data_IF_841760937187
#
_entry.id   IF_841760937187
#
_cell.length_a   1.000
_cell.length_b   1.000
_cell.length_c   1.000
_cell.angle_alpha   90.00
_cell.angle_beta   90.00
_cell.angle_gamma   90.00
#
_symmetry.space_group_name_H-M   'P 1'
#
loop_
_entity.id
_entity.type
_entity.pdbx_description
1 polymer ?
#
# COMPACT_ATOMS: atom_id res chain seq x y z
N UNK A 1 -5.62 1.96 0.83
CA UNK A 1 -4.82 1.66 -0.54
C UNK A 1 -4.46 3.13 -1.26
N UNK A 2 -4.24 4.17 -0.65
CA UNK A 2 -4.59 5.62 -0.59
C UNK A 2 -3.55 6.19 0.24
N UNK A 3 -2.46 5.76 0.46
CA UNK A 3 -1.14 6.30 1.36
C UNK A 3 -0.10 5.78 0.48
N UNK A 4 -0.02 7.27 -0.31
CA UNK A 4 1.29 7.16 -1.44
C UNK A 4 2.50 7.01 -0.50
N UNK A 5 3.41 6.35 -0.94
CA UNK A 5 4.90 6.33 -0.41
C UNK A 5 5.76 7.70 -0.76
N UNK A 6 6.41 8.02 0.01
CA UNK A 6 7.66 9.14 -0.41
C UNK A 6 8.93 8.17 -0.48
N UNK A 7 9.41 8.51 -1.92
CA UNK A 7 10.88 7.94 -2.17
C UNK A 7 11.86 8.02 -1.11
N UNK A 8 11.80 9.04 -0.15
CA UNK A 8 12.94 9.24 0.94
C UNK A 8 12.47 9.44 2.26
N UNK A 9 12.67 9.42 3.09
CA UNK A 9 12.61 9.85 4.84
C UNK A 9 14.03 10.18 5.27
N UNK A 10 13.56 11.63 6.03
CA UNK A 10 14.79 11.85 7.06
C UNK A 10 14.92 11.18 8.11
N UNK A 11 15.82 10.48 8.82
CA UNK A 11 15.16 9.72 10.14
C UNK A 11 15.64 11.00 11.25
N UNK A 12 15.20 10.84 12.29
CA UNK A 12 15.35 11.63 14.00
C UNK A 12 16.98 11.73 13.83
N UNK A 13 18.06 11.12 13.06
CA UNK A 13 19.41 10.91 13.61
C UNK A 13 19.88 11.86 12.04
N UNK A 14 19.11 12.25 11.32
CA UNK A 14 19.78 12.55 10.10
C UNK A 14 20.11 11.90 9.05
N UNK A 15 19.97 10.10 9.27
CA UNK A 15 20.17 9.03 8.15
C UNK A 15 18.84 9.48 6.84
N UNK A 16 19.32 9.62 5.96
CA UNK A 16 17.94 9.10 5.04
C UNK A 16 17.70 7.88 4.43
N UNK A 17 16.47 7.52 4.78
CA UNK A 17 15.81 6.36 4.46
C UNK A 17 15.16 6.38 3.43
N UNK A 18 15.56 5.38 2.20
CA UNK A 18 15.13 5.67 0.77
C UNK A 18 14.40 3.84 0.90
N UNK A 19 12.78 4.73 0.19
CA UNK A 19 11.86 3.61 -0.31
C UNK A 19 12.03 2.92 -1.43
N UNK A 20 11.80 1.03 -1.44
CA UNK A 20 11.79 1.08 -2.95
C UNK A 20 10.57 1.37 -3.55
N UNK A 21 10.49 1.72 -4.66
CA UNK A 21 9.22 2.76 -5.37
C UNK A 21 8.62 1.30 -6.42
N UNK A 22 7.26 1.44 -6.46
CA UNK A 22 6.79 1.03 -7.73
C UNK A 22 5.86 2.38 -8.19
N UNK A 23 5.00 2.58 -9.36
CA UNK A 23 4.63 3.57 -9.58
C UNK A 23 2.82 3.38 -8.76
N UNK A 24 2.73 2.15 -8.82
CA UNK A 24 1.60 2.22 -7.91
C UNK A 24 1.29 2.55 -6.59
N UNK A 25 2.68 2.35 -5.67
CA UNK A 25 2.79 3.15 -4.65
C UNK A 25 2.76 4.46 -4.69
N UNK A 26 3.41 5.23 -5.67
CA UNK A 26 3.26 6.63 -5.95
C UNK A 26 2.07 7.49 -5.93
N UNK A 27 1.09 6.92 -6.21
CA UNK A 27 -0.27 7.74 -6.51
C UNK A 27 -1.58 6.65 -5.43
N UNK A 28 -2.57 7.42 -4.95
CA UNK A 28 -3.79 6.30 -4.48
C UNK A 28 -4.14 5.53 -5.79
N UNK A 29 -4.60 4.38 -5.16
CA UNK A 29 -5.19 3.38 -6.21
C UNK A 29 -6.43 3.53 -6.66
N UNK A 30 -6.83 3.58 -7.72
CA UNK A 30 -7.88 4.15 -8.61
C UNK A 30 -8.64 2.93 -9.72
N UNK A 31 -7.75 2.11 -10.25
CA UNK A 31 -7.55 0.99 -11.57
C UNK A 31 -7.48 -0.15 -10.50
N UNK A 32 -7.85 -0.86 -10.83
CA UNK A 32 -7.98 -2.12 -10.79
C UNK A 32 -6.06 -2.94 -10.76
N UNK A 33 -5.22 -2.20 -12.17
CA UNK A 33 -3.77 -2.54 -12.00
C UNK A 33 -3.14 -1.93 -10.57
N UNK A 34 -3.06 -0.42 -10.57
CA UNK A 34 -2.81 -0.04 -9.09
C UNK A 34 -3.53 -1.09 -7.78
N UNK A 35 -4.47 -1.49 -8.00
CA UNK A 35 -4.80 -2.02 -6.34
C UNK A 35 -3.94 -3.43 -6.51
N UNK A 36 -3.78 -4.48 -7.90
CA UNK A 36 -2.53 -5.31 -7.79
C UNK A 36 -1.69 -5.09 -7.74
N UNK A 37 -1.14 -3.81 -8.06
CA UNK A 37 0.10 -3.93 -7.60
C UNK A 37 -0.05 -3.17 -5.92
N UNK A 38 -0.60 -2.46 -5.80
CA UNK A 38 -0.15 -2.27 -4.12
C UNK A 38 -0.39 -3.63 -3.42
N UNK A 39 -1.13 -4.56 -3.75
CA UNK A 39 -1.15 -6.32 -3.55
C UNK A 39 0.15 -7.12 -3.45
N UNK A 40 0.88 -7.03 -4.96
CA UNK A 40 2.15 -7.24 -5.26
C UNK A 40 3.49 -7.00 -4.65
N UNK A 41 3.46 -5.33 -4.14
CA UNK A 41 4.53 -4.27 -3.42
C UNK A 41 4.61 -5.28 -1.78
N UNK A 42 3.88 -5.94 -1.41
CA UNK A 42 4.31 -6.54 -0.28
C UNK A 42 5.24 -8.40 -0.17
N UNK A 43 4.58 -8.38 -1.29
CA UNK A 43 5.15 -9.64 -1.80
C UNK A 43 6.59 -9.41 -2.57
N UNK A 44 7.06 -8.12 -2.55
CA UNK A 44 8.77 -7.91 -2.73
C UNK A 44 9.90 -8.74 -1.37
N UNK A 45 9.02 -8.53 -0.43
CA UNK A 45 9.89 -8.70 0.90
C UNK A 45 9.45 -10.06 0.97
N UNK A 46 11.28 -10.53 1.15
CA UNK A 46 11.42 -11.70 1.34
C UNK A 46 10.81 -12.50 2.50
N UNK A 47 10.20 -11.83 3.56
CA UNK A 47 10.30 -12.44 4.63
C UNK A 47 8.51 -12.66 4.50
N UNK A 48 8.02 -11.84 4.20
CA UNK A 48 6.84 -12.23 3.87
C UNK A 48 6.23 -13.24 2.76
N UNK A 49 6.88 -13.34 2.07
CA UNK A 49 6.52 -14.05 0.91
C UNK A 49 7.53 -15.86 1.82
N UNK A 50 8.14 -15.89 2.53
CA UNK A 50 8.79 -17.03 3.14
C UNK A 50 7.62 -17.24 4.17
N UNK A 51 7.28 -16.25 4.96
CA UNK A 51 5.97 -16.74 5.85
C UNK A 51 4.50 -17.27 5.13
N UNK A 52 4.76 -16.55 3.65
CA UNK A 52 3.37 -17.22 2.94
C UNK A 52 3.18 -18.49 2.89
N UNK A 53 4.97 -19.10 2.36
CA UNK A 53 4.68 -20.09 1.57
C UNK A 53 4.68 -21.50 2.57
N UNK A 54 5.19 -21.15 3.59
CA UNK A 54 4.64 -22.02 5.42
C UNK A 54 4.06 -22.12 6.26
N UNK A 55 3.17 -21.08 6.26
CA UNK A 55 2.21 -20.91 7.03
C UNK A 55 0.73 -20.68 6.48
N UNK A 56 -0.09 -21.55 6.51
CA UNK A 56 -1.58 -21.52 6.33
C UNK A 56 -2.45 -20.04 6.56
N UNK A 57 -3.05 -19.40 5.78
CA UNK A 57 -3.77 -18.16 6.61
C UNK A 57 -5.44 -18.28 6.30
N UNK A 58 -5.87 -17.99 7.01
CA UNK A 58 -7.42 -17.17 7.10
C UNK A 58 -7.39 -15.91 6.93
N UNK A 59 -7.96 -15.42 5.88
CA UNK A 59 -7.77 -13.86 6.24
C UNK A 59 -8.93 -13.26 5.50
N UNK A 60 -9.14 -12.14 5.99
CA UNK A 60 -10.42 -11.03 6.41
C UNK A 60 -9.81 -9.51 5.96
N UNK A 61 -10.57 -8.81 5.06
CA UNK A 61 -10.05 -7.74 5.00
C UNK A 61 -10.46 -6.58 5.88
N UNK A 62 -10.02 -5.39 5.87
CA UNK A 62 -10.46 -4.23 6.76
C UNK A 62 -10.57 -3.13 5.61
N UNK A 63 -11.02 -1.95 5.83
CA UNK A 63 -10.65 -0.80 5.03
C UNK A 63 -9.74 -0.59 4.53
N UNK A 64 -8.17 -0.56 4.86
CA UNK A 64 -6.97 0.18 4.21
C UNK A 64 -7.04 -1.06 2.76
N UNK A 65 -7.56 -1.90 2.45
CA UNK A 65 -7.60 -3.01 1.43
C UNK A 65 -8.15 -1.59 0.37
N UNK A 66 -9.25 -1.08 0.52
CA UNK A 66 -9.67 0.02 -0.05
C UNK A 66 -9.21 0.82 -0.08
N UNK A 67 -9.14 1.91 0.99
CA UNK A 67 -8.89 3.21 1.91
C UNK A 67 -9.04 3.47 2.97
N UNK A 68 -7.96 4.30 3.61
CA UNK A 68 -8.43 4.46 5.20
C UNK A 68 -10.13 4.89 5.34
N UNK A 69 -10.43 4.73 6.24
CA UNK A 69 -11.52 4.81 6.89
C UNK A 69 -12.75 4.51 5.93
N UNK A 70 -12.91 4.13 4.94
CA UNK A 70 -13.98 3.33 4.10
C UNK A 70 -15.25 3.03 4.57
N UNK A 71 -16.24 3.30 4.30
CA UNK A 71 -17.55 2.63 4.72
C UNK A 71 -18.27 2.72 3.42
N UNK A 72 -19.61 2.22 2.99
CA UNK A 72 -20.29 2.12 2.14
C UNK A 72 -21.10 3.64 1.91
N UNK A 73 -21.50 4.14 0.45
CA UNK A 73 -22.01 5.25 0.07
C UNK A 73 -21.02 6.25 0.53
N UNK A 74 -19.46 6.25 0.83
CA UNK A 74 -18.69 7.10 1.14
C UNK A 74 -18.74 8.26 0.16
N UNK A 75 -19.00 9.43 0.22
CA UNK A 75 -18.73 10.27 -1.43
C UNK A 75 -17.10 10.99 -0.91
N UNK A 76 -16.03 11.01 -1.71
CA UNK A 76 -14.78 11.39 -1.43
C UNK A 76 -14.46 12.92 -2.28
N UNK A 77 -14.25 14.14 -1.75
CA UNK A 77 -13.75 14.91 -2.20
C UNK A 77 -12.48 14.93 -1.92
N UNK A 78 -11.65 14.72 -2.51
CA UNK A 78 -10.00 14.29 -2.23
C UNK A 78 -9.50 14.46 -3.54
N UNK A 79 -8.75 15.48 -3.94
CA UNK A 79 -7.99 15.92 -5.22
C UNK A 79 -7.13 14.76 -5.57
N UNK A 80 -6.62 13.98 -5.07
CA UNK A 80 -5.54 12.82 -5.24
C UNK A 80 -6.33 11.92 -6.28
N UNK A 81 -7.94 11.46 -6.45
CA UNK A 81 -8.47 10.93 -7.19
C UNK A 81 -8.90 11.80 -8.10
N UNK A 82 -8.73 10.78 -9.67
CA UNK A 82 -9.39 11.52 -10.47
C UNK A 82 -10.26 10.43 -11.72
#
# INVERSE_FOLDING_TARGET
ADGPLEESVTLPDGRVWRNVMTEEKAKVAETLDEYRGNFRYNLLDRNVRRFNAHVPSVVQWDDHEVRNNWYPGQILDDARYT
#
